data_IF_524899376512
#
_entry.id   IF_524899376512
#
_cell.length_a   1.000
_cell.length_b   1.000
_cell.length_c   1.000
_cell.angle_alpha   90.00
_cell.angle_beta   90.00
_cell.angle_gamma   90.00
#
_symmetry.space_group_name_H-M   'P 1'
#
loop_
_entity.id
_entity.type
_entity.pdbx_description
1 polymer ?
#
# COMPACT_ATOMS: atom_id res chain seq x y z
N UNK A 1 -19.57 -3.47 -18.04
CA UNK A 1 -20.43 -4.08 -18.72
C UNK A 1 -19.54 -5.52 -19.22
N UNK A 2 -19.95 -6.86 -18.57
CA UNK A 2 -21.45 -7.25 -18.57
C UNK A 2 -21.68 -7.82 -16.95
N UNK A 3 -22.36 -7.71 -15.99
CA UNK A 3 -22.60 -7.99 -15.06
C UNK A 3 -24.25 -8.63 -15.31
N UNK A 4 -24.65 -10.11 -15.61
CA UNK A 4 -25.85 -10.50 -15.22
C UNK A 4 -25.78 -12.27 -14.91
N UNK A 5 -25.90 -12.37 -13.66
CA UNK A 5 -26.94 -12.98 -13.21
C UNK A 5 -27.26 -12.93 -12.21
N UNK A 6 -28.48 -12.11 -11.19
CA UNK A 6 -29.28 -11.68 -10.37
C UNK A 6 -29.63 -12.61 -9.76
N UNK A 7 -29.93 -13.01 -8.73
CA UNK A 7 -30.69 -13.70 -7.39
C UNK A 7 -30.79 -15.41 -7.15
N UNK A 8 -31.43 -15.17 -6.15
CA UNK A 8 -31.96 -14.60 -5.15
C UNK A 8 -31.48 -14.89 -3.38
N UNK A 9 -31.66 -14.21 -2.26
CA UNK A 9 -32.40 -13.89 -1.04
C UNK A 9 -31.35 -15.13 -0.14
N UNK A 10 -30.66 -14.80 0.94
CA UNK A 10 -30.58 -15.56 2.04
C UNK A 10 -30.34 -14.70 3.16
N UNK A 11 -30.24 -13.72 3.38
CA UNK A 11 -29.69 -12.63 4.77
C UNK A 11 -30.86 -13.33 5.62
N UNK A 12 -30.40 -14.53 6.71
CA UNK A 12 -31.30 -14.89 7.85
C UNK A 12 -30.89 -16.26 8.19
N UNK A 13 -30.75 -17.45 7.34
CA UNK A 13 -31.13 -18.42 7.59
C UNK A 13 -29.90 -19.05 7.89
N UNK A 14 -28.57 -18.02 7.97
CA UNK A 14 -27.31 -19.30 8.73
C UNK A 14 -27.31 -19.18 10.37
N UNK A 15 -28.14 -18.37 10.82
CA UNK A 15 -28.40 -17.93 12.18
C UNK A 15 -29.12 -18.94 13.11
N UNK A 16 -30.25 -18.94 11.71
CA UNK A 16 -31.40 -19.82 12.32
C UNK A 16 -31.42 -21.30 12.39
N UNK A 17 -30.79 -21.61 11.21
CA UNK A 17 -29.84 -23.15 11.26
C UNK A 17 -28.83 -23.67 12.10
N UNK A 18 -28.12 -22.65 12.51
CA UNK A 18 -26.98 -23.43 13.79
C UNK A 18 -28.23 -23.60 14.98
N UNK A 19 -29.18 -22.52 15.23
CA UNK A 19 -29.77 -23.08 16.62
C UNK A 19 -30.84 -24.15 16.62
N UNK A 20 -31.08 -24.52 15.50
CA UNK A 20 -32.41 -25.85 15.15
C UNK A 20 -31.37 -26.76 15.07
N UNK A 21 -29.87 -27.06 14.99
CA UNK A 21 -28.96 -27.95 15.24
C UNK A 21 -28.60 -28.71 16.14
N UNK A 22 -28.71 -27.81 17.09
CA UNK A 22 -28.98 -27.82 18.97
C UNK A 22 -30.17 -28.29 19.63
N UNK A 23 -31.15 -28.44 18.70
CA UNK A 23 -31.84 -28.82 19.68
C UNK A 23 -32.58 -30.55 19.47
N UNK A 24 -31.87 -31.05 18.17
CA UNK A 24 -32.18 -32.39 17.84
C UNK A 24 -31.09 -33.37 17.82
N UNK A 25 -30.30 -33.14 19.05
CA UNK A 25 -29.21 -33.86 19.75
C UNK A 25 -29.72 -35.11 20.69
N UNK A 26 -31.08 -35.25 20.09
CA UNK A 26 -31.57 -36.41 21.34
C UNK A 26 -32.72 -37.61 20.79
N UNK A 27 -31.99 -38.71 20.28
CA UNK A 27 -32.49 -39.85 19.38
C UNK A 27 -31.77 -40.49 18.51
N UNK A 28 -31.53 -41.30 18.82
CA UNK A 28 -30.18 -42.53 18.81
C UNK A 28 -30.37 -43.39 17.24
N UNK A 29 -29.47 -44.26 16.70
CA UNK A 29 -30.03 -45.05 16.01
C UNK A 29 -29.23 -45.12 14.32
N UNK A 30 -28.18 -45.91 14.60
CA UNK A 30 -27.72 -46.50 12.66
C UNK A 30 -27.95 -45.91 12.09
N UNK A 31 -26.92 -45.42 10.87
CA UNK A 31 -26.78 -45.86 9.55
C UNK A 31 -26.04 -44.81 8.87
N UNK A 32 -25.02 -45.75 8.20
CA UNK A 32 -23.87 -45.20 7.61
C UNK A 32 -24.03 -44.15 6.51
N UNK A 33 -24.05 -42.82 6.39
CA UNK A 33 -24.11 -42.07 5.91
C UNK A 33 -22.54 -41.37 5.99
N UNK A 34 -21.95 -41.06 5.08
CA UNK A 34 -20.37 -40.54 5.09
C UNK A 34 -20.28 -38.96 5.72
N UNK A 35 -20.44 -39.10 7.15
CA UNK A 35 -20.12 -37.46 7.27
C UNK A 35 -19.41 -36.88 6.50
N UNK A 36 -20.55 -35.65 5.80
CA UNK A 36 -19.30 -34.56 4.93
C UNK A 36 -18.37 -34.17 6.34
N UNK A 37 -16.99 -33.76 6.31
CA UNK A 37 -16.71 -33.24 7.60
C UNK A 37 -16.73 -31.53 6.89
N UNK A 38 -17.62 -30.96 8.64
CA UNK A 38 -17.54 -29.57 8.20
C UNK A 38 -16.52 -28.61 8.16
N UNK A 39 -14.59 -29.41 8.35
CA UNK A 39 -13.88 -28.68 7.66
C UNK A 39 -13.44 -28.30 6.68
N UNK A 40 -14.52 -29.62 5.49
CA UNK A 40 -14.15 -29.15 3.66
C UNK A 40 -15.01 -28.37 3.68
N UNK A 41 -16.42 -27.69 3.95
CA UNK A 41 -17.21 -26.86 3.91
C UNK A 41 -16.53 -25.20 4.31
N UNK A 42 -15.79 -25.64 6.00
CA UNK A 42 -15.15 -24.20 6.29
C UNK A 42 -13.89 -23.95 5.35
N UNK A 43 -13.08 -24.79 4.73
CA UNK A 43 -11.71 -24.58 3.75
C UNK A 43 -12.33 -24.36 2.16
N UNK A 44 -13.64 -24.39 1.68
CA UNK A 44 -14.03 -24.18 0.60
C UNK A 44 -14.36 -22.82 1.18
N UNK A 45 -15.09 -22.21 2.08
CA UNK A 45 -15.79 -21.18 2.22
C UNK A 45 -14.41 -20.37 2.65
N UNK A 46 -13.48 -20.39 2.78
CA UNK A 46 -12.16 -19.48 3.19
C UNK A 46 -11.24 -19.61 1.40
N UNK A 47 -11.37 -20.59 0.37
CA UNK A 47 -10.91 -20.30 -0.54
C UNK A 47 -11.77 -19.75 -1.80
N UNK A 48 -12.77 -19.44 -1.30
CA UNK A 48 -14.21 -18.57 -2.35
C UNK A 48 -13.41 -16.94 -2.16
N UNK A 49 -13.22 -16.25 -3.16
CA UNK A 49 -12.23 -14.85 -3.43
C UNK A 49 -13.76 -14.03 -2.79
N UNK A 50 -13.48 -12.84 -1.99
CA UNK A 50 -14.50 -12.31 -1.26
C UNK A 50 -15.10 -11.02 -2.64
N UNK A 51 -16.05 -10.93 -2.60
CA UNK A 51 -16.77 -9.72 -3.99
C UNK A 51 -17.07 -8.67 -3.16
N UNK A 52 -16.89 -7.74 -4.35
CA UNK A 52 -16.92 -6.08 -3.59
C UNK A 52 -19.15 -6.22 -3.65
N UNK A 53 -19.35 -5.17 -2.75
CA UNK A 53 -20.77 -5.86 -2.44
C UNK A 53 -21.38 -4.37 -3.53
N UNK A 54 -20.69 -3.35 -3.47
CA UNK A 54 -21.18 -2.10 -4.47
C UNK A 54 -19.93 -1.34 -4.97
N UNK A 55 -20.13 -1.04 -6.39
CA UNK A 55 -19.09 0.00 -7.20
C UNK A 55 -18.80 0.96 -6.75
N UNK A 56 -19.14 1.51 -6.03
CA UNK A 56 -18.62 2.95 -4.83
C UNK A 56 -18.13 2.27 -4.14
N UNK A 57 -18.06 1.30 -3.33
CA UNK A 57 -16.61 0.87 -2.49
C UNK A 57 -15.58 0.56 -3.25
N UNK A 58 -15.72 0.04 -4.27
CA UNK A 58 -14.06 -0.47 -5.46
C UNK A 58 -13.66 0.74 -5.72
N UNK A 59 -14.70 2.06 -6.09
CA UNK A 59 -13.73 2.93 -6.22
C UNK A 59 -13.75 4.18 -4.96
N UNK A 60 -13.98 4.00 -4.48
CA UNK A 60 -13.47 4.89 -3.25
C UNK A 60 -12.28 3.81 -2.76
N UNK A 61 -12.15 2.77 -2.81
CA UNK A 61 -10.99 1.85 -2.37
C UNK A 61 -9.40 2.20 -3.02
N UNK A 62 -9.89 2.66 -4.44
CA UNK A 62 -9.05 2.93 -5.39
C UNK A 62 -8.70 4.05 -5.28
N UNK A 63 -9.55 5.33 -4.97
CA UNK A 63 -9.31 6.65 -4.70
C UNK A 63 -8.91 6.70 -3.35
N UNK A 64 -8.89 5.88 -2.34
CA UNK A 64 -8.01 6.33 -1.08
C UNK A 64 -6.81 6.17 -1.21
N UNK A 65 -5.98 5.02 -1.84
CA UNK A 65 -4.73 4.57 -2.32
C UNK A 65 -4.05 5.33 -3.25
N UNK A 66 -4.53 6.00 -3.89
CA UNK A 66 -4.27 7.01 -4.86
C UNK A 66 -3.81 8.41 -4.45
N UNK A 67 -5.06 9.18 -3.31
CA UNK A 67 -4.58 10.38 -2.78
C UNK A 67 -3.91 9.69 -1.42
N UNK A 68 -2.41 10.03 -1.71
CA UNK A 68 -1.53 9.82 -0.60
C UNK A 68 -1.08 11.54 -0.03
N UNK A 69 -0.31 11.04 1.27
CA UNK A 69 0.03 12.15 1.86
C UNK A 69 1.20 13.17 1.00
N UNK A 70 1.88 12.52 0.08
CA UNK A 70 3.01 12.43 -0.73
C UNK A 70 2.47 13.71 -1.21
N UNK A 71 1.43 13.64 -2.14
CA UNK A 71 0.56 14.54 -3.13
C UNK A 71 0.36 16.08 -2.28
N UNK A 72 0.25 15.88 -0.72
CA UNK A 72 -0.14 17.20 0.18
C UNK A 72 1.25 18.18 0.19
N UNK A 73 2.37 17.52 0.70
CA UNK A 73 3.73 18.04 0.65
C UNK A 73 4.45 18.06 -0.47
N UNK A 74 4.68 17.48 -1.28
CA UNK A 74 5.66 16.48 -2.36
C UNK A 74 5.53 17.50 -3.36
N UNK A 75 4.02 17.83 -3.62
CA UNK A 75 3.63 17.90 -5.30
C UNK A 75 3.92 19.74 -5.21
N UNK A 76 3.15 20.74 -4.19
CA UNK A 76 3.56 21.78 -4.10
C UNK A 76 5.03 21.98 -3.73
N UNK A 77 5.66 21.66 -3.04
CA UNK A 77 7.18 22.07 -2.89
C UNK A 77 7.95 21.40 -4.19
N UNK A 78 7.89 21.09 -4.96
CA UNK A 78 8.22 20.40 -6.54
C UNK A 78 7.52 21.40 -7.59
N UNK A 79 6.60 21.85 -7.30
CA UNK A 79 6.17 22.93 -8.75
C UNK A 79 7.06 24.15 -8.27
N UNK A 80 6.77 24.62 -7.02
CA UNK A 80 7.43 25.74 -6.28
C UNK A 80 8.91 25.68 -6.66
N UNK A 81 9.97 24.79 -6.77
CA UNK A 81 11.36 24.94 -7.31
C UNK A 81 11.43 24.60 -8.56
N UNK A 82 10.55 24.44 -9.20
CA UNK A 82 10.80 23.77 -10.49
C UNK A 82 9.92 24.71 -11.68
N UNK A 83 9.74 25.85 -11.04
CA UNK A 83 9.23 27.51 -11.72
C UNK A 83 7.72 27.95 -11.98
N UNK A 84 6.85 26.79 -10.51
CA UNK A 84 5.83 26.98 -10.17
C UNK A 84 4.93 26.88 -10.68
N UNK A 85 3.77 27.78 -11.59
CA UNK A 85 2.78 26.99 -12.45
C UNK A 85 3.02 26.45 -13.82
N UNK A 86 4.26 27.11 -14.45
CA UNK A 86 5.07 25.88 -15.49
C UNK A 86 4.55 24.73 -15.43
N UNK A 87 5.21 24.37 -14.21
CA UNK A 87 5.49 22.70 -14.01
C UNK A 87 4.53 21.48 -14.15
N UNK A 88 3.10 22.63 -14.12
CA UNK A 88 2.00 21.48 -14.83
C UNK A 88 1.66 21.26 -15.73
N UNK A 89 2.31 22.02 -16.77
CA UNK A 89 1.92 21.31 -18.38
C UNK A 89 3.02 20.22 -18.69
N UNK A 90 4.05 19.89 -18.14
CA UNK A 90 4.67 18.59 -18.31
C UNK A 90 4.17 17.43 -17.55
N UNK A 91 3.43 17.93 -16.22
CA UNK A 91 3.04 17.30 -15.42
C UNK A 91 2.02 16.36 -15.94
N UNK A 92 0.92 17.20 -16.21
CA UNK A 92 -0.59 16.82 -16.54
C UNK A 92 -0.53 15.84 -18.04
N UNK A 93 0.54 16.17 -19.08
CA UNK A 93 1.25 15.50 -20.24
C UNK A 93 1.50 14.13 -19.56
N UNK A 94 2.87 14.10 -19.03
CA UNK A 94 3.36 12.80 -18.29
C UNK A 94 2.19 12.17 -17.54
N UNK A 95 1.08 12.40 -17.27
CA UNK A 95 0.11 11.67 -16.39
C UNK A 95 -1.07 11.55 -17.06
N UNK A 96 -1.42 11.75 -18.67
CA UNK A 96 -2.23 11.59 -19.32
C UNK A 96 -1.81 10.44 -20.50
N UNK A 97 -0.17 11.05 -20.82
CA UNK A 97 0.65 9.82 -21.84
C UNK A 97 0.79 8.31 -21.12
N UNK A 98 1.37 8.66 -19.56
CA UNK A 98 1.73 7.59 -18.98
C UNK A 98 1.02 6.85 -17.92
N UNK A 99 0.88 7.97 -16.91
CA UNK A 99 -0.35 7.80 -15.71
C UNK A 99 -1.04 6.73 -16.26
N UNK A 100 -2.10 7.41 -17.20
CA UNK A 100 -3.61 6.90 -17.32
C UNK A 100 -3.82 5.20 -18.10
N UNK A 101 -2.63 5.16 -18.69
CA UNK A 101 -2.47 4.14 -19.84
C UNK A 101 -1.62 2.64 -18.59
N UNK A 102 -1.40 3.15 -17.70
CA UNK A 102 -0.17 2.49 -16.50
C UNK A 102 -1.00 2.01 -15.66
N UNK A 103 -2.34 2.72 -14.77
CA UNK A 103 -3.23 2.05 -14.14
C UNK A 103 -4.41 1.70 -14.93
N UNK A 104 -5.02 2.20 -16.17
CA UNK A 104 -5.30 1.06 -16.53
C UNK A 104 -5.19 -0.31 -17.29
N UNK A 105 -3.72 -0.84 -17.09
CA UNK A 105 -3.07 -1.95 -17.94
C UNK A 105 -2.77 -2.54 -16.20
N UNK A 106 -2.52 -2.22 -15.40
CA UNK A 106 -2.51 -3.05 -14.52
C UNK A 106 -4.06 -3.33 -13.44
N UNK A 107 -5.04 -2.55 -13.82
CA UNK A 107 -6.56 -3.26 -13.17
C UNK A 107 -6.50 -4.11 -14.20
N UNK A 108 -6.50 -4.03 -15.53
CA UNK A 108 -7.18 -4.77 -16.36
C UNK A 108 -6.14 -6.11 -16.45
N UNK A 109 -4.74 -6.28 -15.78
CA UNK A 109 -4.43 -7.05 -15.54
C UNK A 109 -4.74 -8.15 -14.32
N UNK A 110 -5.33 -7.44 -13.13
CA UNK A 110 -5.24 -7.84 -11.82
C UNK A 110 -7.18 -8.52 -12.23
N UNK A 111 -7.97 -7.65 -12.91
CA UNK A 111 -9.14 -7.91 -13.74
C UNK A 111 -9.29 -9.59 -14.50
N UNK A 112 -7.88 -9.50 -14.89
CA UNK A 112 -7.77 -10.62 -16.00
C UNK A 112 -7.32 -11.87 -15.38
N UNK A 113 -6.55 -11.72 -14.27
CA UNK A 113 -5.71 -13.10 -13.95
C UNK A 113 -6.81 -13.04 -12.94
N UNK A 114 -7.55 -12.65 -12.06
CA UNK A 114 -8.37 -13.18 -10.95
C UNK A 114 -7.41 -12.99 -9.91
N UNK A 115 -6.24 -12.97 -9.39
CA UNK A 115 -5.06 -13.76 -8.77
C UNK A 115 -4.86 -12.35 -7.76
N UNK A 116 -3.69 -12.65 -7.09
CA UNK A 116 -2.74 -11.32 -6.09
C UNK A 116 -1.87 -11.18 -6.89
N UNK A 117 -1.48 -9.99 -6.23
CA UNK A 117 0.38 -9.08 -6.59
C UNK A 117 0.92 -9.99 -6.94
N UNK A 118 1.88 -11.06 -6.21
CA UNK A 118 2.45 -12.38 -6.33
C UNK A 118 2.28 -13.58 -7.63
N UNK A 119 0.60 -13.55 -7.49
CA UNK A 119 0.66 -15.30 -8.27
C UNK A 119 0.12 -14.60 -9.64
N UNK A 120 -0.20 -13.50 -9.77
CA UNK A 120 -0.64 -12.74 -11.03
C UNK A 120 0.94 -12.95 -12.19
N UNK A 121 1.70 -12.76 -11.99
CA UNK A 121 3.12 -12.67 -12.43
C UNK A 121 3.62 -13.99 -13.05
N UNK A 122 3.09 -15.70 -12.01
CA UNK A 122 3.20 -16.62 -12.36
C UNK A 122 2.05 -17.34 -13.77
N UNK A 123 1.05 -16.53 -13.78
CA UNK A 123 0.09 -16.76 -14.71
C UNK A 123 0.02 -15.80 -16.15
N UNK A 124 1.23 -14.84 -15.84
CA UNK A 124 1.66 -13.97 -17.32
C UNK A 124 2.90 -14.79 -17.90
N UNK A 125 3.27 -15.20 -17.02
CA UNK A 125 4.59 -16.29 -17.59
C UNK A 125 4.53 -17.55 -18.34
N UNK A 126 3.41 -18.02 -17.90
CA UNK A 126 3.02 -19.52 -18.85
C UNK A 126 2.41 -19.20 -20.19
N UNK A 127 2.05 -17.88 -20.71
CA UNK A 127 1.71 -17.43 -21.68
C UNK A 127 3.04 -17.74 -22.74
N UNK A 128 4.14 -17.84 -21.96
CA UNK A 128 5.81 -18.44 -22.93
C UNK A 128 5.91 -19.79 -22.61
N UNK A 129 4.84 -20.97 -22.36
CA UNK A 129 5.35 -21.95 -22.19
C UNK A 129 6.45 -22.81 -23.30
N UNK A 130 7.29 -22.40 -23.37
CA UNK A 130 8.69 -23.33 -23.18
C UNK A 130 9.20 -23.79 -22.08
N UNK A 131 8.84 -25.07 -21.61
CA UNK A 131 9.13 -26.02 -20.58
C UNK A 131 10.49 -25.42 -19.96
N UNK A 132 10.19 -24.80 -18.38
CA UNK A 132 11.54 -24.49 -17.92
C UNK A 132 11.49 -24.54 -16.64
N UNK A 133 12.24 -26.21 -16.22
CA UNK A 133 12.05 -26.79 -15.21
C UNK A 133 13.40 -26.48 -14.35
N UNK A 134 12.73 -25.61 -12.97
CA UNK A 134 13.19 -25.02 -11.90
C UNK A 134 13.92 -25.84 -11.12
N UNK A 135 14.98 -26.62 -11.18
CA UNK A 135 15.71 -27.37 -9.98
C UNK A 135 16.62 -26.66 -9.03
N UNK A 136 16.15 -26.09 -7.95
CA UNK A 136 16.42 -25.31 -6.72
C UNK A 136 17.20 -26.04 -5.90
N UNK A 137 18.38 -25.74 -5.82
CA UNK A 137 19.40 -26.42 -5.24
C UNK A 137 19.58 -25.52 -3.73
N UNK A 138 19.13 -25.93 -2.14
CA UNK A 138 18.81 -25.67 -0.91
C UNK A 138 19.55 -24.53 -0.35
N UNK A 139 20.78 -24.05 -0.82
CA UNK A 139 21.44 -23.63 0.15
C UNK A 139 22.04 -21.97 0.10
N UNK A 140 21.34 -21.22 -0.92
CA UNK A 140 21.83 -19.52 -1.05
C UNK A 140 21.05 -18.51 -0.92
N UNK A 141 20.99 -17.35 -0.04
CA UNK A 141 20.41 -16.74 0.03
C UNK A 141 20.39 -15.73 -1.19
N UNK A 142 18.75 -15.41 -0.66
CA UNK A 142 18.08 -14.59 -1.93
C UNK A 142 18.46 -12.83 -2.21
N UNK A 143 18.79 -12.35 -1.58
CA UNK A 143 18.54 -10.59 -2.00
C UNK A 143 20.53 -10.38 -2.52
N UNK A 144 21.47 -10.82 -2.08
CA UNK A 144 22.54 -10.38 -2.78
C UNK A 144 22.88 -10.64 -4.26
N UNK A 145 22.59 -12.18 -4.40
CA UNK A 145 22.59 -12.67 -5.75
C UNK A 145 21.85 -12.49 -6.57
N UNK A 146 20.23 -11.63 -6.31
CA UNK A 146 19.65 -10.65 -7.54
C UNK A 146 20.71 -9.88 -8.33
N UNK A 147 21.41 -9.66 -7.76
CA UNK A 147 21.92 -8.10 -8.14
C UNK A 147 22.83 -8.61 -9.26
N UNK A 148 23.81 -9.29 -8.65
CA UNK A 148 24.75 -10.15 -9.66
C UNK A 148 24.54 -11.45 -10.52
N UNK A 149 23.50 -11.98 -9.99
CA UNK A 149 22.86 -12.75 -11.45
C UNK A 149 22.64 -11.90 -12.53
N UNK A 150 22.41 -10.76 -12.52
CA UNK A 150 21.82 -9.70 -13.98
C UNK A 150 23.07 -9.74 -14.83
N UNK A 151 24.25 -9.90 -14.68
CA UNK A 151 25.21 -9.12 -14.55
C UNK A 151 26.18 -10.46 -15.94
N UNK A 152 26.08 -11.66 -15.95
CA UNK A 152 26.19 -12.69 -16.03
C UNK A 152 25.54 -13.42 -17.57
N UNK A 153 24.11 -12.92 -18.25
CA UNK A 153 23.72 -13.52 -18.90
C UNK A 153 23.27 -13.22 -19.93
N UNK A 154 24.63 -12.87 -20.73
CA UNK A 154 25.35 -12.78 -22.34
C UNK A 154 25.08 -13.46 -23.14
N UNK A 155 25.36 -14.98 -22.74
CA UNK A 155 25.07 -16.13 -24.03
C UNK A 155 24.61 -16.87 -24.61
N UNK A 156 23.38 -16.80 -25.32
CA UNK A 156 23.20 -17.22 -26.40
C UNK A 156 22.11 -18.73 -25.48
N UNK A 157 21.17 -18.95 -24.86
CA UNK A 157 19.82 -20.25 -24.32
C UNK A 157 18.89 -19.66 -23.54
N UNK A 158 19.35 -18.27 -22.65
CA UNK A 158 18.61 -18.70 -21.27
C UNK A 158 17.60 -17.28 -21.06
N UNK A 159 17.59 -17.14 -22.42
CA UNK A 159 16.45 -15.44 -22.66
C UNK A 159 15.06 -16.23 -21.92
N UNK A 160 14.30 -17.15 -21.99
CA UNK A 160 13.21 -17.38 -21.78
C UNK A 160 12.93 -17.92 -20.38
N UNK A 161 14.08 -18.55 -19.56
CA UNK A 161 14.51 -18.84 -17.80
C UNK A 161 14.65 -17.66 -17.38
N UNK A 162 14.95 -16.24 -17.57
CA UNK A 162 15.75 -15.76 -17.08
C UNK A 162 14.43 -14.54 -17.10
N UNK A 163 13.45 -14.46 -18.39
CA UNK A 163 12.50 -13.46 -18.17
C UNK A 163 11.58 -14.30 -17.34
N UNK A 164 11.33 -15.33 -17.03
CA UNK A 164 10.31 -15.94 -15.97
C UNK A 164 10.97 -15.76 -14.64
N UNK A 165 12.49 -15.69 -14.09
CA UNK A 165 12.82 -15.23 -13.00
C UNK A 165 12.14 -13.91 -13.10
N UNK A 166 12.98 -12.57 -13.69
CA UNK A 166 12.77 -11.32 -13.31
C UNK A 166 11.15 -10.98 -13.39
N UNK A 167 9.81 -11.67 -13.64
CA UNK A 167 8.72 -11.56 -13.82
C UNK A 167 8.68 -11.87 -12.46
N UNK A 168 9.14 -13.26 -11.82
CA UNK A 168 8.25 -13.26 -10.66
C UNK A 168 9.07 -12.58 -9.19
N UNK A 169 10.47 -12.28 -9.89
CA UNK A 169 10.92 -11.26 -9.03
C UNK A 169 10.30 -9.96 -8.47
N UNK A 170 9.57 -9.48 -9.73
CA UNK A 170 8.38 -8.13 -9.63
C UNK A 170 7.62 -8.67 -8.67
N UNK A 171 7.30 -9.26 -8.79
CA UNK A 171 5.82 -9.81 -7.44
C UNK A 171 6.44 -9.95 -6.42
N UNK A 172 7.62 -10.00 -5.92
CA UNK A 172 8.36 -10.09 -4.53
C UNK A 172 8.77 -8.80 -4.28
N UNK A 173 9.79 -7.84 -5.29
CA UNK A 173 9.87 -6.99 -5.39
C UNK A 173 9.17 -5.82 -4.47
N UNK A 174 7.67 -5.77 -5.46
CA UNK A 174 6.50 -4.70 -5.19
C UNK A 174 6.09 -5.01 -3.47
N UNK A 175 5.97 -6.64 -3.32
CA UNK A 175 5.38 -6.70 -1.84
C UNK A 175 6.55 -6.31 -0.77
N UNK A 176 8.12 -6.31 -1.32
CA UNK A 176 8.93 -5.92 -0.64
C UNK A 176 8.94 -4.31 -0.23
N UNK A 177 8.97 -3.41 -1.50
CA UNK A 177 8.43 -1.56 -1.40
C UNK A 177 6.93 -1.34 -0.46
N UNK A 178 5.67 -1.85 -0.24
CA UNK A 178 5.04 -1.97 -0.04
C UNK A 178 4.71 -1.51 1.63
N UNK A 179 5.63 -2.80 1.77
CA UNK A 179 6.26 -3.02 3.09
C UNK A 179 6.69 -2.02 4.07
N UNK A 180 7.85 -1.96 3.16
CA UNK A 180 8.40 -0.12 3.72
C UNK A 180 7.42 0.83 3.74
N UNK A 181 7.23 0.80 2.85
CA UNK A 181 6.25 2.16 2.76
C UNK A 181 5.27 2.03 3.77
N UNK A 182 4.47 1.17 3.95
CA UNK A 182 3.19 1.16 5.34
C UNK A 182 3.81 1.32 6.56
N UNK A 183 5.30 0.54 6.84
CA UNK A 183 5.82 0.99 7.62
C UNK A 183 6.26 2.77 7.75
N UNK A 184 7.03 3.37 7.02
CA UNK A 184 7.03 4.71 6.81
C UNK A 184 5.57 5.66 7.22
N UNK A 185 4.72 5.00 6.55
CA UNK A 185 3.46 5.58 6.68
C UNK A 185 2.58 5.71 7.99
N UNK A 186 3.14 4.13 8.82
CA UNK A 186 2.32 4.30 10.37
C UNK A 186 3.06 5.11 11.15
N UNK A 187 4.38 5.47 10.67
CA UNK A 187 5.08 6.31 11.70
C UNK A 187 4.51 8.18 11.26
N UNK A 188 4.35 8.06 10.40
CA UNK A 188 4.03 9.58 10.09
C UNK A 188 2.50 9.65 10.64
N UNK A 189 1.77 8.81 10.51
CA UNK A 189 -0.08 8.99 11.41
C UNK A 189 0.20 8.95 12.44
N UNK A 190 1.18 8.11 12.91
CA UNK A 190 1.66 8.29 14.75
C UNK A 190 2.14 9.99 15.52
N UNK A 191 3.29 10.39 14.31
CA UNK A 191 3.14 11.73 14.18
C UNK A 191 1.96 12.47 13.82
N UNK A 192 1.10 12.04 13.04
CA UNK A 192 0.23 13.73 13.27
C UNK A 192 -1.10 13.19 14.05
N UNK A 193 -1.25 11.95 15.04
CA UNK A 193 -2.18 11.91 15.99
C UNK A 193 -1.24 12.41 17.61
N UNK A 194 -0.04 12.14 17.52
CA UNK A 194 0.55 13.25 18.43
C UNK A 194 0.77 14.60 18.46
N UNK A 195 0.52 15.24 17.23
CA UNK A 195 0.52 16.47 16.94
C UNK A 195 -1.00 16.76 17.04
N UNK A 196 -2.11 16.20 16.85
CA UNK A 196 -3.73 16.44 16.60
C UNK A 196 -3.37 16.74 18.22
N UNK A 197 -3.03 15.76 19.13
CA UNK A 197 -3.81 15.65 20.41
C UNK A 197 -2.85 17.09 21.49
N UNK A 198 -2.15 17.32 20.85
CA UNK A 198 -1.48 18.73 21.10
C UNK A 198 -2.20 20.12 20.66
N UNK A 199 -3.00 19.70 19.41
CA UNK A 199 -3.89 21.28 19.33
C UNK A 199 -4.35 21.38 19.84
N UNK A 200 -4.90 20.37 20.89
CA UNK A 200 -6.62 21.14 21.79
C UNK A 200 -5.74 21.28 23.59
N UNK A 201 -4.32 21.73 23.16
CA UNK A 201 -3.91 22.89 23.94
C UNK A 201 -3.96 24.08 24.55
N UNK A 202 -4.73 24.70 25.15
CA UNK A 202 -4.58 26.49 25.12
C UNK A 202 -3.53 26.71 24.37
N UNK A 203 -2.24 26.84 24.62
CA UNK A 203 -1.05 27.11 24.26
C UNK A 203 -0.15 26.25 23.48
N UNK A 204 -0.06 26.34 22.05
CA UNK A 204 0.94 25.55 21.24
C UNK A 204 2.43 24.97 21.60
N UNK A 205 2.91 23.75 21.67
CA UNK A 205 4.23 23.61 22.78
C UNK A 205 5.37 24.32 21.43
N UNK A 206 5.16 24.31 20.19
CA UNK A 206 5.54 24.77 19.19
C UNK A 206 5.60 26.21 18.62
N UNK A 207 4.88 27.33 19.36
CA UNK A 207 4.47 28.56 18.96
C UNK A 207 5.28 29.12 20.14
N UNK A 208 5.98 29.57 21.11
CA UNK A 208 6.66 30.03 21.92
C UNK A 208 8.00 29.33 22.55
N UNK A 209 8.69 30.45 22.51
CA UNK A 209 10.52 30.02 23.11
C UNK A 209 10.53 29.93 24.65
N UNK A 210 9.93 29.13 25.45
CA UNK A 210 10.10 29.33 26.81
C UNK A 210 9.94 27.90 27.95
N UNK A 211 10.50 27.07 26.67
CA UNK A 211 10.68 25.51 27.49
C UNK A 211 11.88 24.66 27.40
N UNK A 212 12.16 23.97 28.47
CA UNK A 212 13.22 23.01 28.95
C UNK A 212 14.13 22.92 27.64
N UNK A 213 13.42 22.15 26.77
CA UNK A 213 13.93 22.06 25.36
C UNK A 213 14.68 23.35 24.47
N UNK A 214 14.37 24.31 25.16
CA UNK A 214 14.75 25.28 23.96
C UNK A 214 15.70 25.93 24.38
N UNK A 215 16.99 26.36 23.09
CA UNK A 215 18.02 26.90 23.53
C UNK A 215 17.62 28.59 23.82
N UNK A 216 18.85 28.84 24.21
CA UNK A 216 19.23 30.57 24.07
C UNK A 216 18.91 31.34 22.52
N UNK A 217 19.05 30.47 21.13
CA UNK A 217 19.08 30.82 20.26
C UNK A 217 17.77 31.08 19.56
N UNK A 218 16.44 30.68 20.19
CA UNK A 218 15.50 30.40 19.85
C UNK A 218 14.47 31.68 20.00
N UNK A 219 14.07 31.84 18.48
CA UNK A 219 13.18 33.55 18.44
C UNK A 219 11.71 33.28 18.02
N UNK A 220 10.51 33.92 18.25
CA UNK A 220 9.66 34.15 17.82
C UNK A 220 9.57 35.38 17.02
N UNK A 221 9.27 34.99 15.85
CA UNK A 221 9.82 35.60 14.33
C UNK A 221 8.43 36.48 14.62
N UNK A 222 7.13 35.99 14.84
CA UNK A 222 6.08 36.75 14.87
C UNK A 222 5.79 37.84 15.78
N UNK A 223 6.37 37.83 16.77
CA UNK A 223 6.20 39.28 17.72
C UNK A 223 7.77 39.60 17.80
N UNK A 224 8.46 39.58 16.84
CA UNK A 224 10.30 40.40 16.44
C UNK A 224 9.52 41.78 15.81
N UNK A 225 9.90 42.92 16.59
CA UNK A 225 9.78 44.14 15.77
C UNK A 225 11.03 44.34 15.27
N UNK A 226 11.16 44.23 13.80
CA UNK A 226 12.31 43.91 12.99
C UNK A 226 12.97 45.28 13.12
N UNK A 227 12.87 46.38 13.91
CA UNK A 227 13.71 47.40 13.84
C UNK A 227 14.70 47.40 14.73
N UNK A 228 14.63 46.38 15.86
CA UNK A 228 16.24 46.50 16.60
C UNK A 228 17.12 45.28 16.47
N UNK A 229 16.62 44.34 15.38
CA UNK A 229 17.68 42.97 15.30
C UNK A 229 18.74 42.88 14.61
N UNK A 230 20.48 43.05 14.80
CA UNK A 230 21.37 43.10 13.83
C UNK A 230 20.96 41.96 13.05
N UNK A 231 20.87 42.12 11.49
CA UNK A 231 20.36 41.23 10.06
C UNK A 231 21.87 39.64 10.71
N UNK A 232 22.81 39.85 11.59
CA UNK A 232 23.35 38.60 11.41
C UNK A 232 23.10 38.03 12.89
N UNK A 233 22.12 38.17 13.62
CA UNK A 233 21.64 37.69 14.96
C UNK A 233 20.47 36.81 14.09
N UNK A 234 19.39 37.52 12.95
CA UNK A 234 18.53 36.26 12.37
C UNK A 234 19.20 35.66 11.59
N UNK A 235 20.19 35.33 11.43
CA UNK A 235 20.70 34.77 10.19
C UNK A 235 20.95 33.23 10.98
N UNK A 236 21.36 33.38 12.59
CA UNK A 236 21.60 31.50 13.24
C UNK A 236 20.69 32.04 14.32
N UNK A 237 19.35 32.18 14.25
CA UNK A 237 18.09 32.49 14.93
C UNK A 237 17.37 30.78 14.50
N UNK A 238 17.37 30.30 15.72
CA UNK A 238 16.33 28.74 15.58
C UNK A 238 15.00 29.41 15.88
N UNK A 239 14.15 29.04 15.37
CA UNK A 239 12.23 29.04 15.49
C UNK A 239 11.94 27.91 16.36
N UNK A 240 10.95 28.33 17.34
CA UNK A 240 10.30 27.50 18.29
C UNK A 240 9.88 26.36 18.00
N UNK A 241 9.46 25.83 16.49
CA UNK A 241 9.15 25.10 15.81
C UNK A 241 10.42 24.01 15.36
N UNK A 242 11.48 24.92 14.95
CA UNK A 242 12.67 24.19 14.53
C UNK A 242 13.26 23.56 15.76
N UNK A 243 13.31 23.97 16.60
CA UNK A 243 13.64 23.61 18.10
C UNK A 243 12.74 22.71 18.79
N UNK A 244 11.84 22.52 18.39
CA UNK A 244 10.70 20.94 18.61
C UNK A 244 10.94 20.00 18.62
N UNK A 245 11.09 20.20 17.10
CA UNK A 245 11.78 19.06 16.14
C UNK A 245 13.23 18.79 15.62
N UNK A 246 14.13 19.64 16.47
CA UNK A 246 15.55 18.94 16.64
C UNK A 246 15.95 17.64 18.00
#
# INVERSE_FOLDING_TARGET
MTAEKALPLGNGKAAEEARESEALSGGGGGGAAAARDPRDKRDKAVHERGHWNNKVEFVLSVAGEIIGLGNVWRFPYLCYKNGGGAFLIPYVVFFICCGIPVFFLETALGQFTSEGGITCWRKVCPLFEGKCQVHWKENWCPVVSAVEAAEDASEGGETQVTHCFVLSGIGYATQVIEAHLNVYYIIILAWAIFYLSNCFTTELPWATCGHEWNTDKCVEFQKLNVSNHSHVALQNATSPVMEFWE
#
